data_IF_584729150528
#
_entry.id   IF_584729150528
#
_cell.length_a   1.000
_cell.length_b   1.000
_cell.length_c   1.000
_cell.angle_alpha   90.00
_cell.angle_beta   90.00
_cell.angle_gamma   90.00
#
_symmetry.space_group_name_H-M   'P 1'
#
loop_
_entity.id
_entity.type
_entity.pdbx_description
1 polymer ?
#
# COMPACT_ATOMS: atom_id res chain seq x y z
N UNK A 1 8.38 14.93 -8.13
CA UNK A 1 7.13 14.07 -7.96
C UNK A 1 5.51 14.76 -8.26
N UNK A 2 5.12 14.13 -8.41
CA UNK A 2 3.51 14.27 -8.32
C UNK A 2 2.56 14.02 -7.12
N UNK A 3 2.21 14.73 -6.55
CA UNK A 3 1.14 13.95 -5.20
C UNK A 3 -0.59 14.45 -6.18
N UNK A 4 -1.33 13.05 -5.23
CA UNK A 4 -2.44 13.11 -6.27
C UNK A 4 -3.19 12.49 -4.72
N UNK A 5 -4.26 12.84 -5.09
CA UNK A 5 -5.63 12.43 -3.76
C UNK A 5 -6.68 11.06 -4.56
N UNK A 6 -7.11 11.43 -5.84
CA UNK A 6 -8.10 10.72 -6.44
C UNK A 6 -7.78 9.49 -7.30
N UNK A 7 -8.36 8.66 -7.29
CA UNK A 7 -8.16 7.86 -8.67
C UNK A 7 -8.16 8.37 -10.17
N UNK A 8 -8.62 8.78 -10.67
CA UNK A 8 -8.64 9.59 -11.21
C UNK A 8 -7.91 10.72 -12.07
N UNK A 9 -6.45 10.93 -11.23
CA UNK A 9 -5.57 11.39 -10.95
C UNK A 9 -4.56 10.94 -11.50
N UNK A 10 -4.74 9.72 -11.08
CA UNK A 10 -3.23 8.64 -11.79
C UNK A 10 -3.06 8.17 -12.69
N UNK A 11 -1.50 7.67 -13.16
CA UNK A 11 -1.33 7.34 -14.59
C UNK A 11 -2.12 6.70 -15.25
N UNK A 12 -2.77 5.88 -16.71
CA UNK A 12 -3.02 5.18 -17.26
C UNK A 12 -2.45 4.38 -18.41
N UNK A 13 -1.07 4.73 -18.75
CA UNK A 13 -0.26 4.57 -19.62
C UNK A 13 1.15 3.94 -19.10
N UNK A 14 1.53 3.63 -20.23
CA UNK A 14 3.51 3.57 -19.16
C UNK A 14 3.22 1.73 -18.63
N UNK A 15 4.54 1.22 -18.54
CA UNK A 15 4.08 0.44 -17.37
C UNK A 15 4.45 0.88 -16.30
N UNK A 16 3.77 0.69 -14.97
CA UNK A 16 3.57 0.94 -14.00
C UNK A 16 3.97 0.22 -12.54
N UNK A 17 5.45 0.37 -12.25
CA UNK A 17 5.34 -0.22 -11.15
C UNK A 17 5.07 0.40 -10.16
N UNK A 18 4.77 -0.54 -8.60
CA UNK A 18 3.85 0.07 -7.73
C UNK A 18 3.94 -0.36 -6.67
N UNK A 19 4.89 0.68 -5.54
CA UNK A 19 4.80 0.58 -3.69
C UNK A 19 3.90 0.58 -3.18
N UNK A 20 2.87 -0.59 -2.71
CA UNK A 20 1.49 0.16 -1.93
C UNK A 20 2.55 0.13 -0.21
N UNK A 21 2.34 1.31 0.56
CA UNK A 21 2.80 1.66 1.68
C UNK A 21 2.09 1.83 2.89
N UNK A 22 2.24 2.04 3.97
CA UNK A 22 1.79 3.28 5.28
C UNK A 22 1.90 4.21 5.27
N UNK A 23 2.90 4.82 4.46
CA UNK A 23 3.94 5.81 4.89
C UNK A 23 4.87 5.61 6.41
N UNK A 24 5.22 6.54 6.63
CA UNK A 24 6.35 6.75 7.53
C UNK A 24 8.02 5.66 7.58
N UNK A 25 7.78 6.24 5.79
CA UNK A 25 9.21 5.95 5.13
C UNK A 25 10.44 5.56 5.68
N UNK A 26 11.23 4.84 5.38
CA UNK A 26 13.10 4.26 5.81
C UNK A 26 13.13 3.18 4.51
N UNK A 27 14.81 3.24 4.96
CA UNK A 27 15.42 2.60 3.64
C UNK A 27 14.97 1.07 3.05
N UNK A 28 14.37 0.28 3.96
CA UNK A 28 13.15 -0.85 3.44
C UNK A 28 12.23 -0.50 2.21
N UNK A 29 11.57 0.56 2.75
CA UNK A 29 10.68 1.18 1.43
C UNK A 29 11.23 1.88 0.35
N UNK A 30 12.27 2.61 0.65
CA UNK A 30 13.34 3.29 -0.34
C UNK A 30 13.97 2.35 -1.48
N UNK A 31 14.20 0.82 -1.05
CA UNK A 31 14.86 -0.01 -1.36
C UNK A 31 13.94 -0.48 -2.78
N UNK A 32 12.96 -0.76 -2.34
CA UNK A 32 11.40 -1.26 -3.73
C UNK A 32 10.88 -0.08 -3.99
N UNK A 33 11.25 1.12 -4.05
CA UNK A 33 11.02 2.56 -4.45
C UNK A 33 11.78 2.67 -5.61
N UNK A 34 12.99 2.54 -5.46
CA UNK A 34 14.58 2.48 -6.56
C UNK A 34 14.09 0.97 -7.63
N UNK A 35 14.03 -0.15 -6.83
CA UNK A 35 13.48 -1.11 -7.94
C UNK A 35 12.39 -0.89 -8.54
N UNK A 36 11.25 -0.40 -8.12
CA UNK A 36 10.23 -0.26 -9.35
C UNK A 36 10.74 1.26 -10.01
N UNK A 37 11.14 2.13 -9.32
CA UNK A 37 11.74 3.40 -10.54
C UNK A 37 12.71 2.28 -11.92
N UNK A 38 13.63 1.70 -11.54
CA UNK A 38 14.58 1.35 -12.35
C UNK A 38 14.45 0.23 -13.55
N UNK A 39 12.50 -0.87 -13.43
CA UNK A 39 12.18 -1.47 -13.85
C UNK A 39 11.09 -1.09 -14.52
N UNK A 40 10.29 0.08 -14.93
CA UNK A 40 9.67 0.46 -14.66
C UNK A 40 9.43 1.92 -15.23
N UNK A 41 8.39 2.10 -16.56
CA UNK A 41 8.24 3.74 -16.96
C UNK A 41 7.96 4.29 -16.00
N UNK A 42 6.94 4.43 -14.51
CA UNK A 42 6.75 4.71 -13.74
C UNK A 42 6.55 4.01 -12.52
N UNK A 43 6.97 4.76 -11.31
CA UNK A 43 7.26 4.42 -10.16
C UNK A 43 6.27 5.41 -9.25
N UNK A 44 4.92 4.49 -8.87
CA UNK A 44 3.33 4.90 -8.21
C UNK A 44 4.33 4.12 -6.44
N UNK A 45 3.82 5.23 -5.32
CA UNK A 45 3.42 4.36 -4.10
C UNK A 45 2.52 5.09 -3.65
N UNK A 46 1.53 4.51 -2.87
CA UNK A 46 0.18 4.88 -2.35
C UNK A 46 1.01 4.92 -0.76
N UNK A 47 0.64 5.99 0.16
CA UNK A 47 0.30 6.65 1.26
C UNK A 47 -0.91 6.56 1.86
N UNK A 48 -1.38 5.21 2.46
CA UNK A 48 -2.49 4.72 3.10
C UNK A 48 -2.38 4.19 4.44
N UNK A 49 -2.52 4.80 5.37
CA UNK A 49 -3.07 3.74 6.91
C UNK A 49 -4.10 3.23 6.91
N UNK A 50 -4.27 1.95 6.25
CA UNK A 50 -5.42 1.33 6.12
C UNK A 50 -6.00 0.60 7.52
N UNK A 51 -7.08 1.02 7.81
CA UNK A 51 -8.06 1.21 8.99
C UNK A 51 -8.35 -0.48 9.09
N UNK A 52 -8.55 -1.01 8.36
CA UNK A 52 -9.21 -2.41 8.22
C UNK A 52 -8.09 -3.53 8.27
N UNK A 53 -7.23 -2.82 8.51
CA UNK A 53 -6.07 -4.49 8.90
C UNK A 53 -6.05 -4.18 10.26
N UNK A 54 -6.20 -3.16 10.96
CA UNK A 54 -6.12 -3.17 12.43
C UNK A 54 -7.31 -3.51 13.36
N UNK A 55 -6.55 -4.58 14.65
CA UNK A 55 -7.41 -4.60 15.51
C UNK A 55 -7.87 -3.85 16.25
N UNK A 56 -8.90 -4.65 17.43
CA UNK A 56 -9.38 -3.52 17.92
C UNK A 56 -8.60 -2.75 19.04
N UNK A 57 -7.73 -3.54 19.53
CA UNK A 57 -6.31 -3.55 20.52
C UNK A 57 -4.82 -3.13 19.76
N UNK A 58 -5.23 -2.75 18.45
CA UNK A 58 -3.98 -2.68 17.77
C UNK A 58 -3.81 -0.67 17.72
N UNK A 59 -2.77 -0.12 17.54
CA UNK A 59 -2.46 1.19 17.82
C UNK A 59 -2.48 1.58 16.45
N UNK A 60 -3.53 2.04 15.83
CA UNK A 60 -3.96 2.80 14.51
C UNK A 60 -3.93 4.13 15.07
N UNK A 61 -4.34 4.98 15.94
CA UNK A 61 -3.96 5.86 16.42
C UNK A 61 -2.80 6.41 16.32
N UNK A 62 -1.76 6.03 17.01
CA UNK A 62 -0.30 5.80 17.02
C UNK A 62 0.25 5.70 16.13
N UNK A 63 -0.29 4.81 14.97
CA UNK A 63 0.42 4.70 13.41
C UNK A 63 1.01 6.05 13.22
N UNK A 64 2.39 6.39 13.26
CA UNK A 64 3.34 7.49 12.59
C UNK A 64 2.88 7.94 11.20
N UNK A 65 2.40 9.04 11.37
CA UNK A 65 2.40 10.13 10.30
C UNK A 65 3.21 10.95 9.56
N UNK A 66 4.13 11.05 8.55
CA UNK A 66 4.88 12.47 8.55
C UNK A 66 4.70 12.42 7.30
N UNK A 67 3.99 13.29 6.56
CA UNK A 67 3.59 13.34 5.24
C UNK A 67 4.32 14.06 4.65
N UNK A 68 5.27 15.09 5.17
CA UNK A 68 6.45 16.02 4.47
C UNK A 68 7.39 15.10 4.55
N UNK A 69 7.64 14.54 5.14
CA UNK A 69 9.06 13.78 5.31
C UNK A 69 9.06 12.16 4.45
N UNK A 70 7.77 11.74 4.25
CA UNK A 70 7.81 10.72 3.94
C UNK A 70 7.79 11.25 1.85
N UNK A 71 7.32 12.59 1.77
CA UNK A 71 7.45 13.27 0.26
C UNK A 71 8.70 13.23 -0.14
N UNK A 72 9.59 13.85 0.91
CA UNK A 72 10.73 14.53 0.56
C UNK A 72 11.83 13.24 0.03
N UNK A 73 11.18 11.85 1.25
CA UNK A 73 11.81 10.71 1.02
C UNK A 73 12.03 10.19 -0.36
N UNK A 74 10.40 10.21 -1.01
CA UNK A 74 9.93 9.60 -2.20
C UNK A 74 10.38 10.26 -3.36
N UNK A 75 10.45 11.11 -3.18
CA UNK A 75 11.37 12.43 -4.16
C UNK A 75 12.36 12.10 -4.28
N UNK A 76 13.27 12.03 -3.34
CA UNK A 76 14.50 11.65 -3.66
C UNK A 76 14.79 10.02 -4.19
N UNK A 77 13.91 9.35 -3.88
CA UNK A 77 14.06 7.76 -4.30
C UNK A 77 13.50 7.71 -6.03
N UNK A 78 13.07 9.04 -6.24
CA UNK A 78 13.25 9.03 -8.00
C UNK A 78 11.46 8.39 -8.30
N UNK A 79 10.27 8.45 -7.25
CA UNK A 79 8.92 8.35 -7.49
C UNK A 79 8.39 9.37 -8.23
N UNK A 80 7.49 8.82 -9.50
CA UNK A 80 6.79 9.65 -10.04
C UNK A 80 5.29 10.08 -9.36
N UNK A 81 4.91 9.33 -8.59
CA UNK A 81 3.57 9.93 -8.29
C UNK A 81 3.71 9.49 -6.84
N UNK A 82 2.91 9.83 -5.55
CA UNK A 82 2.86 9.57 -4.40
C UNK A 82 1.68 9.39 -4.50
N UNK A 83 0.45 8.54 -4.34
CA UNK A 83 -0.98 8.45 -4.09
C UNK A 83 -1.46 8.32 -2.72
N UNK A 84 -1.76 9.69 -2.19
CA UNK A 84 -2.27 9.69 -0.79
C UNK A 84 -3.45 9.69 -0.41
N UNK A 85 -4.74 9.35 -0.60
CA UNK A 85 -5.77 9.04 -0.61
C UNK A 85 -6.50 9.34 0.63
N UNK A 86 -7.74 9.66 0.85
CA UNK A 86 -8.27 9.48 2.11
C UNK A 86 -9.08 8.31 2.26
N UNK A 87 -9.22 7.95 3.55
CA UNK A 87 -10.52 6.57 3.95
C UNK A 87 -11.72 6.48 3.28
N UNK A 88 -12.17 7.75 3.11
CA UNK A 88 -13.27 8.46 2.07
C UNK A 88 -13.05 7.49 0.77
N UNK A 89 -12.24 7.99 0.05
CA UNK A 89 -11.33 7.54 -1.20
C UNK A 89 -11.30 6.50 -1.48
N UNK A 90 -11.18 5.56 -0.46
CA UNK A 90 -10.62 3.91 -0.54
C UNK A 90 -12.15 3.41 0.09
N UNK A 91 -12.97 3.79 1.05
CA UNK A 91 -13.89 3.07 1.46
C UNK A 91 -15.07 3.94 1.31
N UNK A 92 -16.04 4.19 0.86
CA UNK A 92 -17.17 5.28 0.41
C UNK A 92 -17.95 4.59 1.12
N UNK A 93 -18.21 3.31 0.76
CA UNK A 93 -19.09 2.06 1.50
C UNK A 93 -17.89 0.76 1.89
N UNK A 94 -18.53 0.16 2.70
CA UNK A 94 -17.95 -0.99 3.33
C UNK A 94 -18.55 -2.01 3.40
N UNK A 95 -18.62 -2.72 1.99
CA UNK A 95 -19.40 -3.78 1.57
C UNK A 95 -19.40 -4.91 1.15
N UNK A 96 -17.98 -5.02 0.54
CA UNK A 96 -16.88 -6.08 0.17
C UNK A 96 -16.19 -6.01 0.78
N UNK A 97 -15.85 -7.45 1.22
CA UNK A 97 -14.90 -7.89 2.38
C UNK A 97 -14.15 -9.51 1.17
N UNK A 98 -12.69 -9.87 1.34
CA UNK A 98 -12.23 -10.46 0.82
C UNK A 98 -11.33 -11.00 1.79
N UNK A 99 -11.45 -12.34 1.65
CA UNK A 99 -10.75 -13.96 2.44
C UNK A 99 -9.90 -14.64 1.83
N UNK A 100 -8.48 -14.48 2.24
CA UNK A 100 -8.19 -16.01 1.35
C UNK A 100 -7.40 -16.90 2.12
N UNK A 101 -8.27 -18.22 1.99
CA UNK A 101 -8.18 -19.50 2.71
C UNK A 101 -6.74 -20.32 2.74
N UNK A 102 -6.95 -20.70 4.09
CA UNK A 102 -5.66 -21.32 4.22
C UNK A 102 -4.07 -20.25 4.80
N UNK A 103 -3.64 -19.94 3.94
CA UNK A 103 -2.12 -19.16 4.56
C UNK A 103 -2.50 -17.94 5.60
N UNK A 104 -3.70 -17.48 4.83
CA UNK A 104 -4.26 -16.00 6.38
C UNK A 104 -4.69 -16.33 7.35
N UNK A 105 -5.29 -18.09 7.60
CA UNK A 105 -5.06 -18.28 9.08
C UNK A 105 -4.16 -18.76 9.58
N UNK A 106 -3.21 -19.03 10.00
CA UNK A 106 -2.04 -19.48 10.30
C UNK A 106 -0.94 -18.26 10.53
N UNK A 107 -0.10 -18.74 11.85
CA UNK A 107 0.74 -17.29 12.27
C UNK A 107 0.13 -15.88 12.78
N UNK A 108 0.54 -14.89 11.95
CA UNK A 108 -0.22 -13.69 12.21
C UNK A 108 -1.29 -14.03 12.38
N UNK A 109 -2.31 -14.53 10.97
CA UNK A 109 -3.69 -14.06 10.78
C UNK A 109 -4.39 -15.02 12.10
N UNK A 110 -3.63 -15.99 12.84
CA UNK A 110 -4.28 -16.40 13.93
C UNK A 110 -4.24 -15.22 15.29
N UNK A 111 -3.10 -14.63 15.46
CA UNK A 111 -2.73 -13.75 16.19
C UNK A 111 -3.28 -12.46 16.18
N UNK A 112 -3.97 -12.16 14.96
CA UNK A 112 -4.29 -10.72 14.40
C UNK A 112 -5.68 -11.52 13.48
N UNK A 113 -6.61 -12.07 13.97
CA UNK A 113 -8.10 -11.95 13.38
C UNK A 113 -8.37 -10.98 12.64
N UNK A 114 -8.53 -11.28 11.11
CA UNK A 114 -8.88 -10.53 10.35
C UNK A 114 -7.93 -9.52 9.40
N UNK A 115 -6.70 -9.43 10.33
CA UNK A 115 -5.69 -8.39 9.43
C UNK A 115 -5.40 -8.47 8.23
N UNK A 116 -5.45 -10.07 7.70
CA UNK A 116 -5.15 -10.23 6.23
C UNK A 116 -6.58 -10.11 5.53
N UNK A 117 -7.69 -10.07 5.73
CA UNK A 117 -8.59 -9.50 5.24
C UNK A 117 -8.73 -8.23 4.98
N UNK A 118 -8.49 -7.48 5.91
CA UNK A 118 -7.99 -6.16 5.67
C UNK A 118 -6.76 -5.56 4.30
N UNK A 119 -5.50 -6.29 4.69
CA UNK A 119 -5.07 -6.31 3.77
C UNK A 119 -5.21 -6.76 2.39
N UNK A 120 -5.78 -7.84 2.47
CA UNK A 120 -6.46 -8.41 0.99
C UNK A 120 -7.17 -7.55 0.64
N UNK A 121 -8.23 -6.99 0.87
CA UNK A 121 -9.08 -5.74 0.69
C UNK A 121 -8.22 -4.90 0.42
N UNK A 122 -7.73 -4.17 0.81
CA UNK A 122 -6.84 -2.44 0.56
C UNK A 122 -5.67 -2.90 -0.98
N UNK A 123 -5.58 -4.06 -0.75
CA UNK A 123 -4.36 -4.31 -1.82
C UNK A 123 -5.60 -4.30 -3.03
N UNK A 124 -6.34 -5.11 -2.93
CA UNK A 124 -7.26 -5.67 -4.64
C UNK A 124 -8.19 -3.98 -4.88
N UNK A 125 -8.39 -2.99 -3.83
CA UNK A 125 -9.11 -1.96 -4.55
C UNK A 125 -7.87 -0.84 -4.58
N UNK A 126 -6.49 -0.96 -3.97
CA UNK A 126 -5.39 -0.05 -4.84
C UNK A 126 -4.99 -0.38 -6.11
N UNK A 127 -5.16 -1.69 -6.41
CA UNK A 127 -4.86 -2.67 -7.34
C UNK A 127 -5.37 -2.01 -9.08
N UNK A 128 -7.01 -2.27 -8.45
CA UNK A 128 -7.78 -1.18 -9.34
C UNK A 128 -8.21 -0.07 -10.05
N UNK A 129 -7.64 0.65 -8.75
CA UNK A 129 -7.58 1.82 -8.54
C UNK A 129 -5.92 2.60 -9.65
N UNK A 130 -4.54 1.92 -8.98
CA UNK A 130 -3.42 2.23 -9.79
C UNK A 130 -3.19 0.87 -11.36
N UNK A 131 -3.70 0.08 -11.48
CA UNK A 131 -3.45 -0.73 -12.28
C UNK A 131 -2.13 -1.15 -12.37
N UNK A 132 -1.35 -1.11 -11.87
CA UNK A 132 -0.04 -1.56 -11.66
C UNK A 132 0.16 -2.62 -13.08
N UNK A 133 1.38 -2.58 -13.46
CA UNK A 133 2.05 -3.81 -14.19
C UNK A 133 2.71 -4.67 -13.50
N UNK A 134 3.39 -3.78 -12.27
CA UNK A 134 4.21 -4.87 -11.46
C UNK A 134 3.77 -4.41 -10.37
N UNK A 135 3.82 -5.23 -8.79
CA UNK A 135 3.47 -4.90 -7.43
C UNK A 135 4.84 -5.08 -6.74
N UNK A 136 5.19 -4.14 -5.86
CA UNK A 136 6.50 -4.82 -4.84
C UNK A 136 6.44 -4.47 -3.77
N UNK A 137 6.58 -5.64 -2.88
CA UNK A 137 5.92 -6.09 -1.57
C UNK A 137 7.23 -6.59 -0.87
N UNK A 138 7.37 -6.02 0.47
CA UNK A 138 8.83 -6.45 0.95
C UNK A 138 9.21 -7.72 1.44
N UNK A 139 10.06 -8.36 2.06
CA UNK A 139 9.77 -9.96 1.93
C UNK A 139 9.99 -9.93 3.85
N UNK A 140 9.86 -8.73 4.53
CA UNK A 140 9.96 -8.98 5.91
C UNK A 140 8.57 -8.91 6.63
N UNK A 141 7.59 -8.96 5.66
CA UNK A 141 6.42 -9.24 5.83
C UNK A 141 6.24 -10.41 4.91
N UNK A 142 6.89 -11.66 5.31
CA UNK A 142 6.86 -12.44 4.04
C UNK A 142 5.39 -13.22 4.09
N UNK A 143 4.72 -13.63 5.13
CA UNK A 143 3.31 -14.46 5.27
C UNK A 143 2.23 -12.92 4.28
N UNK A 144 2.51 -11.87 4.58
CA UNK A 144 1.58 -11.01 4.05
C UNK A 144 1.75 -11.15 1.63
N UNK A 145 3.23 -11.29 1.90
CA UNK A 145 3.91 -11.81 0.27
C UNK A 145 2.99 -13.04 0.09
N UNK A 146 2.83 -13.70 0.96
CA UNK A 146 1.95 -15.15 0.47
C UNK A 146 0.55 -14.95 0.03
N UNK A 147 -0.06 -14.25 1.08
CA UNK A 147 -1.47 -13.86 0.92
C UNK A 147 -1.92 -12.92 -0.40
N UNK A 148 -1.46 -12.03 -0.88
CA UNK A 148 -0.78 -11.18 -2.33
C UNK A 148 -0.64 -11.71 -3.35
#
# INVERSE_FOLDING_TARGET
MKLVRLPSELPREGRIGFVPTMGAFHEGHLSLMRTAKAENDLCVVSLFVNPTQFGPSEDLARYPRDLEGDMAMAEAAGVDVLYAPSPETIYPRQTTSVHVSGVSERWEGARRPGHFDGVALVVLKLFNMVRPTVAYFGQKDLQQCLVL
#
